data_IF_582979568870
#
_entry.id   IF_582979568870
#
_cell.length_a   1.000
_cell.length_b   1.000
_cell.length_c   1.000
_cell.angle_alpha   90.00
_cell.angle_beta   90.00
_cell.angle_gamma   90.00
#
_symmetry.space_group_name_H-M   'P 1'
#
loop_
_entity.id
_entity.type
_entity.pdbx_description
1 polymer ?
#
# COMPACT_ATOMS: atom_id res chain seq x y z
N UNK A 1 -14.82 -18.27 -18.62
CA UNK A 1 -14.00 -17.45 -17.63
C UNK A 1 -14.61 -17.54 -16.80
N UNK A 2 -14.34 -18.65 -15.74
CA UNK A 2 -15.00 -18.77 -14.38
C UNK A 2 -14.50 -17.21 -13.40
N UNK A 3 -15.36 -16.93 -12.55
CA UNK A 3 -15.15 -16.00 -11.75
C UNK A 3 -14.32 -16.26 -10.83
N UNK A 4 -12.88 -14.82 -10.48
CA UNK A 4 -12.74 -15.04 -9.51
C UNK A 4 -12.90 -15.77 -8.04
N UNK A 5 -12.83 -17.15 -7.37
CA UNK A 5 -12.83 -17.30 -6.21
C UNK A 5 -12.88 -16.79 -5.00
N UNK A 6 -12.32 -16.10 -5.06
CA UNK A 6 -11.77 -15.04 -3.90
C UNK A 6 -10.79 -13.50 -4.41
N UNK A 7 -10.79 -12.68 -3.70
CA UNK A 7 -10.19 -11.52 -3.61
C UNK A 7 -9.42 -10.88 -2.86
N UNK A 8 -8.70 -10.71 -2.14
CA UNK A 8 -7.66 -10.63 -0.66
C UNK A 8 -7.33 -8.97 -1.11
N UNK A 9 -7.35 -8.43 -0.15
CA UNK A 9 -7.25 -6.70 -0.10
C UNK A 9 -5.80 -6.90 1.25
N UNK A 10 -4.57 -6.62 0.50
CA UNK A 10 -3.38 -6.87 1.70
C UNK A 10 -3.06 -5.43 2.19
N UNK A 11 -3.43 -5.20 3.25
CA UNK A 11 -3.15 -3.95 3.67
C UNK A 11 -1.37 -3.89 4.29
N UNK A 12 -0.46 -2.99 4.18
CA UNK A 12 0.34 -2.81 4.28
C UNK A 12 0.75 -2.43 6.37
N UNK A 13 1.09 -3.15 6.98
CA UNK A 13 1.22 -2.41 8.58
C UNK A 13 1.19 -0.84 8.82
N UNK A 14 1.01 -0.02 9.58
CA UNK A 14 1.72 1.14 9.57
C UNK A 14 0.29 2.14 9.65
N UNK A 15 0.00 3.21 9.95
CA UNK A 15 -0.62 4.61 9.42
C UNK A 15 -1.17 5.12 8.47
N UNK A 16 -0.16 5.46 7.61
CA UNK A 16 0.35 5.95 6.54
C UNK A 16 1.74 5.41 5.95
N UNK A 17 1.62 4.92 5.02
CA UNK A 17 2.70 4.10 3.51
C UNK A 17 4.16 4.74 3.55
N UNK A 18 3.94 6.35 4.46
CA UNK A 18 4.93 7.22 4.30
C UNK A 18 6.08 6.65 5.63
N UNK A 19 5.05 6.66 6.70
CA UNK A 19 5.84 6.39 8.03
C UNK A 19 6.96 4.99 7.63
N UNK A 20 6.84 3.96 6.68
CA UNK A 20 8.01 3.05 6.36
C UNK A 20 8.27 3.66 5.36
N UNK A 21 7.84 4.05 4.04
CA UNK A 21 8.71 4.53 2.74
C UNK A 21 9.90 5.36 3.11
N UNK A 22 9.84 6.64 4.14
CA UNK A 22 10.37 8.03 4.26
C UNK A 22 11.45 7.04 4.89
N UNK A 23 11.42 6.26 5.48
CA UNK A 23 12.52 5.88 6.72
C UNK A 23 13.95 5.16 5.87
N UNK A 24 13.20 4.68 4.53
CA UNK A 24 14.07 3.63 3.78
C UNK A 24 14.65 4.59 3.16
N UNK A 25 14.32 5.96 2.77
CA UNK A 25 14.66 7.23 1.62
C UNK A 25 13.87 6.54 0.07
N UNK A 26 12.45 5.61 0.38
CA UNK A 26 11.59 5.90 -1.02
C UNK A 26 10.58 6.91 -1.19
N UNK A 27 10.01 7.27 -2.20
CA UNK A 27 8.96 7.64 -2.51
C UNK A 27 7.80 6.46 -2.98
N UNK A 28 6.69 7.22 -2.88
CA UNK A 28 5.92 6.09 -3.29
C UNK A 28 6.28 5.95 -4.75
N UNK A 29 6.41 6.55 -6.16
CA UNK A 29 6.96 6.54 -6.87
C UNK A 29 7.74 5.35 -7.04
N UNK A 30 8.76 5.24 -6.20
CA UNK A 30 9.60 3.94 -6.15
C UNK A 30 8.99 2.71 -5.33
N UNK A 31 8.38 3.03 -4.67
CA UNK A 31 7.13 1.57 -4.26
C UNK A 31 6.55 1.53 -5.50
N UNK A 32 5.57 2.16 -6.26
CA UNK A 32 5.33 1.47 -7.34
C UNK A 32 5.77 1.05 -8.71
N UNK A 33 6.82 1.88 -8.95
CA UNK A 33 7.39 1.07 -10.07
C UNK A 33 8.62 1.28 -10.18
N UNK A 34 9.51 0.46 -9.13
CA UNK A 34 10.56 0.03 -8.74
C UNK A 34 11.18 -0.85 -7.58
N UNK A 35 10.13 -1.36 -6.34
CA UNK A 35 9.92 -2.53 -5.56
C UNK A 35 9.41 -3.21 -5.69
N UNK A 36 10.47 -4.11 -5.77
CA UNK A 36 9.89 -5.45 -6.32
C UNK A 36 9.81 -6.77 -5.12
N UNK A 37 11.02 -6.35 -3.82
CA UNK A 37 11.14 -6.65 -3.22
C UNK A 37 10.61 -6.70 -2.18
N UNK A 38 10.48 -7.47 -0.86
CA UNK A 38 9.73 -7.40 0.49
C UNK A 38 8.15 -7.98 0.45
N UNK A 39 8.16 -8.69 2.12
CA UNK A 39 7.10 -9.55 2.10
C UNK A 39 5.32 -9.28 1.86
N UNK A 40 5.07 -8.04 1.05
CA UNK A 40 3.95 -7.56 0.23
C UNK A 40 4.08 -8.28 -0.69
N UNK A 41 5.15 -8.10 -1.74
CA UNK A 41 5.42 -8.17 -3.21
C UNK A 41 4.96 -10.14 -3.26
N UNK A 42 6.27 -10.80 -2.00
CA UNK A 42 6.19 -11.88 -1.91
C UNK A 42 4.70 -12.35 -1.90
N UNK A 43 3.62 -12.47 -0.93
CA UNK A 43 2.31 -12.11 -1.03
C UNK A 43 1.20 -12.15 -1.97
N UNK A 44 2.07 -10.95 -3.00
CA UNK A 44 0.90 -10.57 -4.23
C UNK A 44 1.42 -11.98 -4.97
N UNK A 45 2.55 -12.39 -5.29
CA UNK A 45 3.31 -13.35 -6.14
C UNK A 45 2.99 -14.72 -5.91
N UNK A 46 2.80 -15.27 -4.50
CA UNK A 46 2.32 -16.23 -4.24
C UNK A 46 0.53 -16.37 -4.45
N UNK A 47 0.08 -15.94 -4.23
CA UNK A 47 -1.60 -15.62 -3.90
C UNK A 47 -2.27 -15.47 -5.72
N UNK A 48 -1.25 -14.96 -6.52
CA UNK A 48 -1.22 -15.01 -7.58
C UNK A 48 -1.14 -16.45 -8.34
N UNK A 49 -0.09 -16.93 -7.59
CA UNK A 49 0.07 -18.48 -8.17
C UNK A 49 -0.76 -19.60 -8.18
N UNK A 50 -1.63 -19.15 -6.97
CA UNK A 50 -2.93 -19.85 -6.00
C UNK A 50 -4.05 -19.62 -7.14
N UNK A 51 -3.89 -18.69 -7.61
CA UNK A 51 -5.02 -17.80 -8.66
C UNK A 51 -6.21 -17.38 -7.69
N UNK A 52 -5.77 -16.45 -6.80
CA UNK A 52 -6.60 -15.30 -6.23
C UNK A 52 -6.11 -13.76 -6.49
N UNK A 53 -7.09 -13.16 -6.83
CA UNK A 53 -7.41 -11.87 -7.44
C UNK A 53 -6.59 -11.14 -5.60
N UNK A 54 -5.14 -10.38 -6.08
CA UNK A 54 -5.46 -8.97 -4.97
C UNK A 54 -5.52 -7.61 -5.63
N UNK A 55 -5.21 -6.99 -3.92
CA UNK A 55 -5.11 -5.78 -4.55
C UNK A 55 -4.14 -4.73 -3.14
N UNK A 56 -3.75 -4.18 -3.35
CA UNK A 56 -2.58 -3.32 -2.04
C UNK A 56 -3.71 -2.29 -2.13
N UNK A 57 -3.76 -2.14 -0.44
CA UNK A 57 -4.62 -0.74 -0.29
C UNK A 57 -3.23 -0.19 0.72
N UNK A 58 -3.57 1.15 0.59
CA UNK A 58 -2.54 2.04 1.53
C UNK A 58 -2.70 2.97 1.84
N UNK A 59 -2.72 3.72 2.78
CA UNK A 59 -3.15 5.16 3.13
C UNK A 59 -1.55 6.24 3.02
N UNK A 60 -2.17 7.65 2.69
CA UNK A 60 -0.83 8.25 2.48
C UNK A 60 -1.39 9.50 3.30
N UNK A 61 -0.90 10.42 3.47
CA UNK A 61 -0.93 11.89 4.16
C UNK A 61 -0.88 13.06 3.22
N UNK A 62 -0.47 12.45 2.34
CA UNK A 62 -0.05 13.51 0.65
C UNK A 62 -0.98 13.35 -0.12
N UNK A 63 -1.82 12.50 -0.12
CA UNK A 63 -3.07 12.93 -1.10
C UNK A 63 -4.31 13.43 -0.26
N UNK A 64 -5.23 13.74 -1.36
CA UNK A 64 -6.86 14.39 -0.66
C UNK A 64 -7.68 13.03 -1.24
N UNK A 65 -7.84 12.85 -2.39
CA UNK A 65 -8.73 12.20 -2.99
C UNK A 65 -8.05 10.40 -2.85
N UNK A 66 -8.85 9.84 -3.22
CA UNK A 66 -8.69 7.90 -3.90
C UNK A 66 -7.92 7.88 -5.08
N UNK A 67 -6.65 7.63 -4.68
CA UNK A 67 -5.86 7.15 -5.96
C UNK A 67 -5.48 5.73 -6.53
N UNK A 68 -6.03 5.62 -7.76
CA UNK A 68 -5.84 4.29 -8.06
C UNK A 68 -4.24 3.72 -9.40
N UNK A 69 -3.80 2.88 -8.96
CA UNK A 69 -2.62 2.93 -9.50
C UNK A 69 -2.03 1.65 -9.89
N UNK A 70 -1.15 0.69 -10.45
CA UNK A 70 -1.04 -0.21 -10.33
C UNK A 70 0.72 -0.58 -10.31
N UNK A 71 1.02 -1.29 -9.78
CA UNK A 71 2.50 -1.69 -9.42
C UNK A 71 3.25 -2.10 -10.85
N UNK A 72 4.38 -1.82 -11.25
CA UNK A 72 4.62 -1.13 -12.63
C UNK A 72 5.34 -3.16 -12.82
N UNK A 73 5.60 -3.82 -12.22
CA UNK A 73 6.77 -5.21 -11.90
C UNK A 73 5.44 -6.07 -12.28
N UNK A 74 4.30 -6.25 -10.92
CA UNK A 74 3.60 -7.68 -10.75
C UNK A 74 2.33 -7.42 -11.39
N UNK A 75 2.03 -6.08 -11.98
CA UNK A 75 0.76 -5.32 -12.28
C UNK A 75 -0.11 -5.44 -11.20
N UNK A 76 -0.24 -5.80 -10.39
CA UNK A 76 -1.12 -5.54 -8.95
C UNK A 76 -1.71 -4.17 -8.53
N UNK A 77 -3.07 -4.31 -8.59
CA UNK A 77 -3.62 -2.72 -8.36
C UNK A 77 -3.09 -1.83 -6.99
N UNK A 78 -2.90 -0.91 -6.69
CA UNK A 78 -2.64 -0.16 -6.11
C UNK A 78 -3.49 1.46 -5.35
N UNK A 79 -4.13 0.58 -4.32
CA UNK A 79 -5.25 1.65 -3.89
C UNK A 79 -4.80 2.74 -3.07
N UNK A 80 -4.69 4.18 -3.64
CA UNK A 80 -4.09 4.85 -1.62
C UNK A 80 -4.88 5.86 -1.23
N UNK A 81 -5.27 5.80 -0.13
CA UNK A 81 -6.40 5.83 0.15
C UNK A 81 -5.67 7.68 1.21
N UNK A 82 -6.68 8.42 1.10
CA UNK A 82 -6.45 9.74 1.99
C UNK A 82 -6.37 9.52 3.44
N UNK A 83 -5.62 9.63 4.22
CA UNK A 83 -5.25 9.68 5.56
C UNK A 83 -6.68 10.29 6.47
N UNK A 84 -7.09 10.27 6.81
CA UNK A 84 -8.39 10.83 7.85
C UNK A 84 -7.74 12.16 8.38
N UNK A 85 -8.17 13.52 7.84
CA UNK A 85 -8.05 14.59 8.33
C UNK A 85 -7.51 14.79 9.87
N UNK A 86 -8.51 14.25 11.10
CA UNK A 86 -8.11 14.42 12.32
C UNK A 86 -7.03 13.45 12.95
N UNK A 87 -6.69 12.24 11.93
CA UNK A 87 -5.20 11.57 12.68
C UNK A 87 -4.18 12.59 12.04
N UNK A 88 -4.22 13.44 10.99
CA UNK A 88 -3.23 14.37 10.95
C UNK A 88 -2.74 15.29 11.96
N UNK A 89 -3.97 15.81 11.97
CA UNK A 89 -3.94 16.94 12.87
C UNK A 89 -3.45 15.84 14.55
N UNK A 90 -3.68 14.95 15.07
CA UNK A 90 -3.18 14.21 16.02
C UNK A 90 -1.70 13.80 15.18
N UNK A 91 -1.03 13.72 14.33
CA UNK A 91 -0.18 13.02 14.04
C UNK A 91 1.06 14.18 14.11
N UNK A 92 1.15 15.10 13.93
CA UNK A 92 1.94 16.17 14.02
C UNK A 92 2.18 16.44 15.67
N UNK A 93 1.40 16.17 16.62
CA UNK A 93 2.22 16.22 18.24
C UNK A 93 2.27 14.42 18.71
N UNK A 94 2.03 13.48 17.22
CA UNK A 94 2.72 11.92 18.23
C UNK A 94 4.65 12.27 17.69
N UNK A 95 5.04 11.70 18.86
CA UNK A 95 6.77 11.65 18.86
C UNK A 95 7.42 10.62 17.93
N UNK A 96 6.71 9.46 18.73
CA UNK A 96 6.09 8.05 17.39
C UNK A 96 4.87 7.69 16.85
N UNK A 97 4.70 7.69 15.76
CA UNK A 97 4.17 7.42 15.34
C UNK A 97 3.36 5.96 15.32
N UNK A 98 4.02 4.79 16.16
CA UNK A 98 3.38 3.79 16.66
C UNK A 98 3.16 3.48 18.04
N UNK A 99 3.42 4.27 18.94
CA UNK A 99 3.83 4.43 20.50
C UNK A 99 4.57 4.79 21.25
#
# INVERSE_FOLDING_TARGET
MTAPSARIALLPWGNVIEDFLDTIGLSFEDFRDEMTGGWLFGYVQALRLAGVETAIFCVSSRIRRLERHRHRETGVPILVLPAARAYLALRRRLRDPYG
#
